data_IF_536412951247
#
_entry.id   IF_536412951247
#
_cell.length_a   1.000
_cell.length_b   1.000
_cell.length_c   1.000
_cell.angle_alpha   90.00
_cell.angle_beta   90.00
_cell.angle_gamma   90.00
#
_symmetry.space_group_name_H-M   'P 1'
#
loop_
_entity.id
_entity.type
_entity.pdbx_description
1 polymer ?
#
# COMPACT_ATOMS: atom_id res chain seq x y z
N UNK A 1 -29.71 -11.80 2.26
CA UNK A 1 -29.62 -10.74 3.41
C UNK A 1 -28.68 -9.68 2.62
N UNK A 2 -28.96 -8.12 2.28
CA UNK A 2 -27.74 -7.48 2.31
C UNK A 2 -26.87 -7.45 3.39
N UNK A 3 -25.96 -7.09 2.86
CA UNK A 3 -24.78 -7.23 4.44
C UNK A 3 -24.10 -5.22 4.02
N UNK A 4 -23.55 -5.17 5.59
CA UNK A 4 -22.78 -3.43 5.04
C UNK A 4 -21.06 -3.90 4.91
N UNK A 5 -20.81 -2.74 4.93
CA UNK A 5 -19.05 -2.28 5.00
C UNK A 5 -18.51 -3.67 5.50
N UNK A 6 -18.76 -3.07 7.23
CA UNK A 6 -18.18 -4.17 8.18
C UNK A 6 -17.86 -5.59 8.25
N UNK A 7 -19.35 -6.01 7.58
CA UNK A 7 -19.22 -6.95 7.42
C UNK A 7 -18.31 -7.81 6.23
N UNK A 8 -18.25 -7.23 5.13
CA UNK A 8 -17.72 -7.24 4.14
C UNK A 8 -15.94 -7.36 4.00
N UNK A 9 -15.95 -6.76 4.96
CA UNK A 9 -14.40 -6.43 5.40
C UNK A 9 -13.79 -7.51 6.58
N UNK A 10 -14.99 -8.11 7.80
CA UNK A 10 -14.75 -8.82 8.04
C UNK A 10 -14.66 -10.15 7.31
N UNK A 11 -15.68 -10.27 6.16
CA UNK A 11 -15.18 -12.22 5.47
C UNK A 11 -14.42 -11.52 4.52
N UNK A 12 -13.86 -10.63 4.23
CA UNK A 12 -12.70 -10.89 2.97
C UNK A 12 -11.50 -11.32 4.36
N UNK A 13 -11.31 -10.70 5.32
CA UNK A 13 -10.31 -10.94 6.24
C UNK A 13 -9.70 -12.63 6.84
N UNK A 14 -11.06 -13.04 7.16
CA UNK A 14 -11.39 -14.23 7.20
C UNK A 14 -11.32 -15.05 5.57
N UNK A 15 -11.20 -14.93 4.97
CA UNK A 15 -10.91 -15.27 3.50
C UNK A 15 -9.35 -14.99 3.01
N UNK A 16 -8.74 -13.88 3.59
CA UNK A 16 -6.93 -13.50 3.63
C UNK A 16 -7.22 -13.27 2.19
N UNK A 17 -8.37 -12.44 1.83
CA UNK A 17 -8.82 -11.38 0.42
C UNK A 17 -8.55 -10.16 0.88
N UNK A 18 -7.39 -9.78 0.10
CA UNK A 18 -7.88 -8.03 0.38
C UNK A 18 -8.71 -7.75 -0.24
N UNK A 19 -9.27 -6.30 -0.01
CA UNK A 19 -10.10 -5.84 -0.09
C UNK A 19 -9.84 -4.21 -0.46
N UNK A 20 -10.30 -3.71 -1.42
CA UNK A 20 -9.35 -2.47 -2.88
C UNK A 20 -10.55 -1.80 -1.88
N UNK A 21 -10.06 -0.50 -1.14
CA UNK A 21 -8.88 0.33 -1.09
C UNK A 21 -7.87 0.47 0.26
N UNK A 22 -8.21 -0.64 1.18
CA UNK A 22 -8.06 -0.64 2.16
C UNK A 22 -6.46 -0.92 2.83
N UNK A 23 -6.47 -2.31 1.78
CA UNK A 23 -5.09 -2.74 2.04
C UNK A 23 -4.24 -2.88 1.09
N UNK A 24 -4.04 -1.59 0.13
CA UNK A 24 -3.00 -1.05 -0.84
C UNK A 24 -2.63 0.11 -0.42
N UNK A 25 -1.53 -0.03 0.23
CA UNK A 25 -0.91 1.30 0.43
C UNK A 25 -0.16 2.38 -0.32
N UNK A 26 0.11 1.50 -1.29
CA UNK A 26 1.14 1.86 -2.44
C UNK A 26 0.06 2.91 -3.59
N UNK A 27 -1.24 2.09 -3.15
CA UNK A 27 -2.09 2.94 -4.16
C UNK A 27 -2.24 4.43 -3.89
N UNK A 28 -2.95 5.41 -4.89
CA UNK A 28 -3.33 6.54 -4.55
C UNK A 28 -4.75 6.93 -3.54
N UNK A 29 -5.22 5.54 -3.71
CA UNK A 29 -6.89 5.48 -3.34
C UNK A 29 -6.68 4.99 -1.57
N UNK A 30 -5.53 3.87 -1.71
CA UNK A 30 -5.15 3.84 -0.23
C UNK A 30 -4.45 4.54 0.41
N UNK A 31 -3.25 5.45 -0.03
CA UNK A 31 -2.98 6.51 0.69
C UNK A 31 -4.10 7.75 1.37
N UNK A 32 -4.84 8.21 0.39
CA UNK A 32 -5.72 8.93 1.04
C UNK A 32 -7.28 8.34 1.63
N UNK A 33 -7.37 6.88 1.50
CA UNK A 33 -8.19 6.41 2.83
C UNK A 33 -7.31 6.22 4.10
N UNK A 34 -5.94 5.81 3.89
CA UNK A 34 -5.02 5.86 5.38
C UNK A 34 -4.89 7.32 5.98
N UNK A 35 -4.51 8.47 5.13
CA UNK A 35 -4.92 10.06 5.70
C UNK A 35 -6.17 10.48 6.28
N UNK A 36 -7.19 9.88 5.92
CA UNK A 36 -8.62 9.96 6.43
C UNK A 36 -8.72 9.35 7.44
N UNK A 37 -8.25 7.97 8.17
CA UNK A 37 -7.94 7.29 9.21
C UNK A 37 -7.37 7.56 9.95
N UNK A 38 -6.33 8.74 9.55
CA UNK A 38 -5.11 9.02 10.56
C UNK A 38 -6.02 10.31 11.06
N UNK A 39 -6.19 10.97 10.21
CA UNK A 39 -6.82 12.29 11.27
C UNK A 39 -7.75 11.89 12.04
N UNK A 40 -8.80 10.89 11.44
CA UNK A 40 -10.10 10.25 12.09
C UNK A 40 -9.69 9.81 14.02
N UNK A 41 -8.63 8.98 13.59
CA UNK A 41 -7.68 8.80 14.97
C UNK A 41 -7.47 9.76 15.70
N UNK A 42 -6.53 10.33 15.13
CA UNK A 42 -5.72 12.14 15.91
C UNK A 42 -7.10 12.99 16.47
N UNK A 43 -8.24 12.91 15.76
CA UNK A 43 -9.40 13.55 15.92
C UNK A 43 -10.00 12.93 17.93
N UNK A 44 -10.09 11.42 17.50
CA UNK A 44 -10.58 11.11 18.44
C UNK A 44 -9.99 10.91 19.64
N UNK A 45 -8.76 10.63 19.66
CA UNK A 45 -7.52 10.80 20.43
C UNK A 45 -7.73 12.05 21.54
N UNK A 46 -7.43 13.04 20.54
CA UNK A 46 -7.98 15.12 21.39
C UNK A 46 -8.85 14.99 21.90
N UNK A 47 -9.80 14.22 21.54
CA UNK A 47 -11.60 14.19 22.34
C UNK A 47 -11.41 13.87 23.60
N UNK A 48 -10.54 12.80 23.68
CA UNK A 48 -10.62 12.03 25.05
C UNK A 48 -9.44 13.03 26.03
N UNK A 49 -10.14 13.13 27.32
CA UNK A 49 -9.32 14.69 28.57
C UNK A 49 -7.79 13.02 28.68
N UNK A 50 -6.65 13.98 29.02
CA UNK A 50 -5.47 13.75 29.47
C UNK A 50 -5.03 12.46 30.08
N UNK A 51 -6.15 12.43 31.45
CA UNK A 51 -6.21 11.15 32.14
C UNK A 51 -6.73 9.99 31.59
N UNK A 52 -7.61 10.13 30.35
CA UNK A 52 -7.80 8.79 30.06
C UNK A 52 -7.40 8.18 28.73
N UNK A 53 -6.56 9.25 27.80
CA UNK A 53 -5.85 8.81 26.29
C UNK A 53 -4.23 8.41 27.28
N UNK A 54 -4.25 7.24 25.95
CA UNK A 54 -2.82 7.03 25.87
C UNK A 54 -1.45 7.96 26.15
N UNK A 55 -0.39 7.87 26.59
CA UNK A 55 0.83 8.74 26.47
C UNK A 55 1.22 8.02 25.53
N UNK A 56 1.43 8.69 24.32
CA UNK A 56 2.12 7.89 23.48
C UNK A 56 3.98 8.20 23.14
N UNK A 57 4.11 9.24 23.88
CA UNK A 57 5.06 10.05 24.22
C UNK A 57 6.31 9.10 25.12
N UNK A 58 5.13 8.79 26.25
CA UNK A 58 5.89 7.73 27.29
C UNK A 58 6.05 6.39 26.65
N UNK A 59 5.82 5.89 25.66
CA UNK A 59 5.34 4.47 25.26
C UNK A 59 6.32 4.76 24.12
N UNK A 60 6.79 5.56 23.53
CA UNK A 60 8.14 5.86 22.28
C UNK A 60 7.49 5.43 21.08
N UNK A 61 6.17 5.80 20.89
CA UNK A 61 5.55 5.28 19.51
C UNK A 61 5.78 6.85 18.46
N UNK A 62 6.24 5.93 17.59
CA UNK A 62 6.88 6.79 16.70
C UNK A 62 5.75 7.34 15.85
N UNK A 63 4.95 6.44 14.83
CA UNK A 63 3.44 6.50 14.42
C UNK A 63 2.30 5.86 14.70
N UNK A 64 1.79 7.15 16.30
CA UNK A 64 0.62 6.80 17.28
C UNK A 64 -0.84 6.40 16.34
N UNK A 65 -0.92 7.32 15.02
CA UNK A 65 -2.08 7.05 14.42
C UNK A 65 -2.22 6.40 13.19
N UNK A 66 -1.15 5.81 12.61
CA UNK A 66 -1.01 5.48 11.14
C UNK A 66 0.01 4.27 10.83
N UNK A 67 -0.26 3.51 9.88
CA UNK A 67 1.02 2.84 9.76
C UNK A 67 2.51 3.44 9.60
N UNK A 68 3.46 2.90 9.96
CA UNK A 68 5.20 3.57 9.86
C UNK A 68 5.12 3.27 8.31
N UNK A 69 5.16 3.16 7.50
CA UNK A 69 5.46 2.30 5.98
C UNK A 69 6.70 2.90 5.55
N UNK A 70 6.49 3.86 5.63
CA UNK A 70 8.02 5.14 4.87
C UNK A 70 8.95 4.65 6.06
N UNK A 71 9.10 4.84 7.01
CA UNK A 71 10.10 4.68 8.07
C UNK A 71 10.57 2.59 7.99
N UNK A 72 9.63 2.12 7.84
CA UNK A 72 9.50 1.05 7.94
C UNK A 72 10.50 -0.06 6.52
N UNK A 73 10.18 0.48 5.65
CA UNK A 73 10.14 0.23 4.36
C UNK A 73 12.02 1.15 4.28
N UNK A 74 12.18 2.04 4.85
CA UNK A 74 13.69 2.72 4.92
C UNK A 74 14.08 1.64 5.61
N UNK A 75 13.86 1.31 6.91
CA UNK A 75 14.89 0.49 7.53
C UNK A 75 15.02 -0.74 7.20
N UNK A 76 14.15 -1.39 6.51
CA UNK A 76 14.44 -2.65 5.82
C UNK A 76 15.56 -2.54 4.65
N UNK A 77 15.20 -1.36 3.54
CA UNK A 77 16.62 -1.05 3.19
C UNK A 77 18.03 -1.23 3.21
N UNK A 78 18.11 -0.21 4.25
CA UNK A 78 19.27 0.01 4.61
C UNK A 78 19.53 -1.12 5.47
N UNK A 79 19.08 -2.75 5.74
CA UNK A 79 19.42 -3.41 6.79
C UNK A 79 20.14 -4.71 5.77
N UNK A 80 19.14 -4.44 3.78
CA UNK A 80 19.96 -5.55 3.17
C UNK A 80 21.29 -5.28 2.54
N UNK A 81 21.61 -3.76 2.66
CA UNK A 81 23.55 -3.21 2.27
C UNK A 81 23.96 -3.92 3.19
N UNK A 82 23.92 -3.61 4.82
CA UNK A 82 24.79 -4.21 5.83
C UNK A 82 24.42 -5.76 5.51
N UNK A 83 24.21 -6.59 5.11
CA UNK A 83 24.76 -7.76 4.74
C UNK A 83 26.16 -8.31 4.09
N UNK A 84 26.82 -9.06 5.20
CA UNK A 84 27.93 -9.67 4.79
C UNK A 84 27.89 -10.32 3.37
N UNK A 85 28.45 -9.87 2.42
CA UNK A 85 28.93 -10.65 1.24
C UNK A 85 29.35 -12.28 1.67
N UNK A 86 28.90 -13.08 1.48
CA UNK A 86 29.58 -14.49 1.73
C UNK A 86 30.85 -14.69 0.60
N UNK A 87 31.53 -14.76 0.80
CA UNK A 87 32.37 -14.67 -0.37
C UNK A 87 32.39 -16.17 -1.00
N UNK A 88 32.05 -16.27 -2.68
CA UNK A 88 31.94 -17.11 -3.36
C UNK A 88 33.12 -18.38 -2.94
N UNK A 89 32.26 -19.41 -2.58
CA UNK A 89 32.62 -20.80 -2.64
C UNK A 89 32.82 -21.19 -4.06
N UNK A 90 34.13 -21.06 -4.86
CA UNK A 90 34.78 -21.54 -5.26
C UNK A 90 36.16 -22.16 -4.61
N UNK A 91 36.68 -23.39 -4.61
CA UNK A 91 36.59 -24.22 -5.71
C UNK A 91 37.13 -25.84 -4.79
N UNK A 92 36.25 -27.17 -5.60
CA UNK A 92 36.27 -28.32 -6.73
C UNK A 92 36.49 -29.42 -6.17
N UNK A 93 35.57 -30.11 -7.40
CA UNK A 93 35.92 -32.05 -6.96
C UNK A 93 34.83 -32.30 -8.37
N UNK A 94 35.34 -32.15 -9.55
CA UNK A 94 35.16 -32.56 -10.42
C UNK A 94 34.80 -34.48 -10.48
N UNK A 95 34.30 -34.91 -11.41
CA UNK A 95 33.96 -36.09 -12.10
C UNK A 95 32.76 -37.17 -11.49
N UNK A 96 32.03 -38.03 -11.88
CA UNK A 96 31.87 -38.19 -13.13
C UNK A 96 30.21 -38.48 -13.26
N UNK A 97 29.24 -38.32 -14.54
CA UNK A 97 28.82 -39.05 -15.33
C UNK A 97 27.45 -40.00 -15.40
N UNK A 98 26.68 -40.30 -15.83
CA UNK A 98 25.53 -39.48 -16.42
C UNK A 98 24.15 -40.14 -16.30
N UNK A 99 23.30 -39.26 -17.22
CA UNK A 99 22.53 -39.34 -17.38
C UNK A 99 21.24 -38.29 -17.97
N UNK A 100 21.06 -38.55 -19.38
CA UNK A 100 20.20 -37.23 -19.82
C UNK A 100 18.69 -37.54 -20.15
N UNK A 101 18.63 -36.37 -19.63
CA UNK A 101 16.60 -36.15 -20.73
C UNK A 101 16.43 -34.56 -20.81
N UNK A 102 16.04 -34.37 -22.06
CA UNK A 102 16.25 -33.37 -22.53
C UNK A 102 14.75 -32.47 -21.74
N UNK A 103 14.89 -31.19 -21.70
CA UNK A 103 14.07 -29.91 -21.73
C UNK A 103 12.95 -29.77 -20.72
N UNK A 104 12.53 -28.99 -19.76
CA UNK A 104 11.30 -28.30 -20.32
C UNK A 104 11.38 -27.06 -19.47
N UNK A 105 11.87 -26.15 -19.81
CA UNK A 105 12.13 -24.59 -19.04
C UNK A 105 10.31 -24.18 -18.92
N UNK A 106 9.89 -24.54 -17.67
CA UNK A 106 8.35 -23.68 -17.43
C UNK A 106 8.42 -22.71 -16.97
N UNK A 107 8.83 -21.45 -18.16
CA UNK A 107 8.24 -20.56 -17.62
C UNK A 107 7.05 -20.11 -17.18
N UNK A 108 6.66 -20.24 -15.56
CA UNK A 108 5.38 -19.58 -15.13
C UNK A 108 5.88 -17.64 -15.91
N UNK A 109 4.53 -18.24 -16.85
CA UNK A 109 3.52 -17.30 -17.54
C UNK A 109 2.93 -16.41 -16.53
N UNK A 110 3.02 -15.92 -15.45
CA UNK A 110 2.21 -14.96 -14.74
C UNK A 110 0.66 -14.72 -15.62
N UNK A 111 -0.08 -14.61 -15.20
CA UNK A 111 -1.26 -14.65 -15.97
C UNK A 111 -1.60 -12.58 -15.72
N UNK A 112 -2.07 -12.42 -17.04
CA UNK A 112 -2.15 -10.88 -17.01
C UNK A 112 -3.41 -10.49 -15.88
N UNK A 113 -3.30 -9.78 -15.36
CA UNK A 113 -4.48 -8.85 -14.59
C UNK A 113 -4.65 -8.28 -15.28
N UNK A 114 -6.06 -8.41 -15.19
CA UNK A 114 -6.98 -7.46 -16.02
C UNK A 114 -6.72 -6.24 -15.51
N UNK A 115 -5.90 -5.59 -16.28
CA UNK A 115 -5.67 -3.92 -16.01
C UNK A 115 -7.05 -3.28 -16.71
N UNK A 116 -8.37 -3.04 -16.18
CA UNK A 116 -9.31 -2.21 -15.96
C UNK A 116 -8.52 -0.91 -16.57
N UNK A 117 -8.59 -0.36 -18.00
CA UNK A 117 -8.41 1.16 -18.12
C UNK A 117 -9.80 1.86 -18.80
N UNK A 118 -9.69 2.31 -17.32
CA UNK A 118 -10.84 2.96 -17.08
C UNK A 118 -10.45 4.33 -17.88
N UNK A 119 -11.04 4.52 -19.29
CA UNK A 119 -10.85 5.41 -19.79
C UNK A 119 -11.86 6.38 -19.57
N UNK A 120 -11.03 7.47 -19.22
CA UNK A 120 -12.28 8.84 -18.70
C UNK A 120 -12.20 9.54 -19.74
N UNK A 121 -13.67 9.92 -20.11
CA UNK A 121 -13.97 11.38 -21.04
C UNK A 121 -12.68 12.47 -20.73
N UNK A 122 -12.31 12.44 -21.60
CA UNK A 122 -11.67 13.71 -22.42
C UNK A 122 -12.30 14.64 -21.64
N UNK A 123 -12.12 15.81 -20.81
CA UNK A 123 -12.30 16.79 -20.60
C UNK A 123 -11.39 18.07 -20.80
N UNK A 124 -11.73 18.05 -22.17
CA UNK A 124 -10.87 19.30 -22.99
C UNK A 124 -12.25 20.21 -23.88
N UNK A 125 -12.41 20.98 -22.56
CA UNK A 125 -12.88 22.60 -23.46
C UNK A 125 -13.11 23.08 -22.21
N UNK A 126 -12.23 24.68 -22.42
CA UNK A 126 -12.72 26.13 -22.49
C UNK A 126 -12.95 27.00 -21.01
N UNK A 127 -12.00 27.27 -20.61
CA UNK A 127 -11.74 28.51 -19.95
C UNK A 127 -13.02 29.52 -20.31
N UNK A 128 -14.02 30.35 -19.80
CA UNK A 128 -14.36 31.33 -20.10
C UNK A 128 -14.73 32.60 -19.05
N UNK A 129 -14.50 33.56 -18.74
CA UNK A 129 -14.55 34.23 -17.74
C UNK A 129 -15.86 34.92 -18.04
N UNK A 130 -16.99 34.95 -17.32
CA UNK A 130 -17.51 35.78 -17.81
C UNK A 130 -17.75 37.18 -16.79
N UNK A 131 -17.33 38.25 -17.44
CA UNK A 131 -17.36 39.39 -17.34
C UNK A 131 -18.89 39.75 -16.80
N UNK A 132 -19.65 40.24 -15.14
CA UNK A 132 -20.80 40.85 -15.44
C UNK A 132 -20.50 42.69 -15.36
N UNK A 133 -21.51 43.11 -16.46
CA UNK A 133 -21.52 44.62 -16.72
C UNK A 133 -22.29 44.64 -16.28
N UNK A 134 -22.48 45.82 -15.25
CA UNK A 134 -23.50 47.04 -14.52
C UNK A 134 -24.02 47.76 -15.45
N UNK A 135 -25.44 47.26 -16.05
CA UNK A 135 -26.26 48.55 -16.20
C UNK A 135 -27.34 48.35 -15.52
N UNK A 136 -28.18 48.90 -14.51
CA UNK A 136 -28.29 50.13 -14.63
C UNK A 136 -29.96 50.64 -15.21
N UNK A 137 -30.86 50.93 -14.36
CA UNK A 137 -32.50 50.75 -14.78
C UNK A 137 -33.05 50.82 -13.34
#
# INVERSE_FOLDING_TARGET
RAIGQAELRAIALHQRAALFPYDWPDTPAGRRWEEEEEEERRLRHARRPASRRPNFAALRAEHPFGPGWASALRASSLASDAAPQQPPAHEGGAAAAEGGAAAEHIAVRDPPLPFCVLRGPSVAAAFAPQQRQRQGG
#
